data_IF_680735931607
#
_entry.id   IF_680735931607
#
_cell.length_a   1.000
_cell.length_b   1.000
_cell.length_c   1.000
_cell.angle_alpha   90.00
_cell.angle_beta   90.00
_cell.angle_gamma   90.00
#
_symmetry.space_group_name_H-M   'P 1'
#
loop_
_entity.id
_entity.type
_entity.pdbx_description
1 polymer ?
#
# COMPACT_ATOMS: atom_id res chain seq x y z
N UNK A 1 -28.51 -5.83 28.77
CA UNK A 1 -27.94 -6.70 29.52
C UNK A 1 -28.08 -7.83 28.83
N UNK A 2 -27.10 -8.14 28.31
CA UNK A 2 -26.84 -9.53 27.87
C UNK A 2 -25.62 -10.47 28.20
N UNK A 3 -26.79 -11.73 28.18
CA UNK A 3 -26.09 -13.14 28.77
C UNK A 3 -24.95 -13.31 27.84
N UNK A 4 -23.83 -14.04 28.72
CA UNK A 4 -22.28 -14.42 27.76
C UNK A 4 -22.79 -15.83 27.54
N UNK A 5 -22.87 -16.24 26.51
CA UNK A 5 -22.84 -17.97 25.71
C UNK A 5 -21.65 -18.22 26.08
N UNK A 6 -21.72 -19.40 27.24
CA UNK A 6 -20.62 -20.15 27.68
C UNK A 6 -20.28 -21.39 26.33
N UNK A 7 -19.08 -21.11 25.73
CA UNK A 7 -18.10 -21.88 24.91
C UNK A 7 -18.30 -22.85 25.48
N UNK A 8 -18.38 -24.37 24.71
CA UNK A 8 -18.16 -25.62 25.35
C UNK A 8 -16.40 -25.62 25.56
N UNK A 9 -15.69 -26.01 26.57
CA UNK A 9 -14.30 -26.68 26.69
C UNK A 9 -14.05 -27.84 25.74
N UNK A 10 -13.42 -28.12 25.19
CA UNK A 10 -12.37 -29.01 24.50
C UNK A 10 -12.25 -30.13 25.26
N UNK A 11 -12.40 -31.33 25.50
CA UNK A 11 -12.26 -32.76 26.37
C UNK A 11 -10.49 -32.92 25.86
N UNK A 12 -10.14 -33.02 27.17
CA UNK A 12 -8.19 -32.87 27.36
C UNK A 12 -8.27 -34.52 26.74
N UNK A 13 -7.03 -34.94 26.06
CA UNK A 13 -6.76 -36.18 25.40
C UNK A 13 -6.53 -37.10 26.43
N UNK A 14 -6.81 -38.44 26.70
CA UNK A 14 -6.82 -39.48 27.43
C UNK A 14 -5.20 -39.25 27.13
N UNK A 15 -4.77 -39.44 28.32
CA UNK A 15 -3.18 -39.94 28.74
C UNK A 15 -2.78 -41.06 28.46
N UNK A 16 -2.10 -41.59 27.69
CA UNK A 16 -1.58 -43.18 27.51
C UNK A 16 -1.16 -43.45 28.95
N UNK A 17 -1.65 -44.71 29.26
CA UNK A 17 -1.37 -45.32 30.33
C UNK A 17 0.57 -45.89 30.59
N UNK A 18 0.71 -45.35 31.78
CA UNK A 18 2.16 -45.78 32.34
C UNK A 18 2.35 -47.70 31.74
N UNK A 19 2.87 -47.47 30.96
CA UNK A 19 3.76 -48.87 30.23
C UNK A 19 5.06 -48.91 30.72
N UNK A 20 5.48 -49.65 31.87
CA UNK A 20 7.33 -49.66 32.38
C UNK A 20 7.91 -49.89 31.16
N UNK A 21 9.12 -49.39 31.42
CA UNK A 21 10.23 -49.43 30.10
C UNK A 21 10.68 -51.14 30.28
N UNK A 22 10.35 -51.64 29.17
CA UNK A 22 10.79 -53.11 29.14
C UNK A 22 12.08 -52.70 29.20
N UNK A 23 13.02 -53.75 29.68
CA UNK A 23 14.20 -53.55 30.08
C UNK A 23 15.35 -53.62 28.71
N UNK A 24 16.06 -52.74 28.91
CA UNK A 24 17.23 -52.75 27.52
C UNK A 24 18.05 -54.18 26.99
N UNK A 25 17.69 -55.20 26.86
CA UNK A 25 18.66 -55.85 26.65
C UNK A 25 19.54 -55.72 25.35
N UNK A 26 19.55 -54.44 24.47
CA UNK A 26 20.37 -54.27 23.48
C UNK A 26 21.57 -54.04 23.03
N UNK A 27 22.03 -54.88 22.00
CA UNK A 27 23.58 -54.85 22.07
C UNK A 27 24.25 -53.39 21.85
N UNK A 28 25.10 -53.66 23.28
CA UNK A 28 25.89 -51.85 23.69
C UNK A 28 26.53 -51.42 21.81
N UNK A 29 26.14 -49.97 21.95
CA UNK A 29 27.02 -49.51 20.33
C UNK A 29 28.85 -49.78 20.41
N UNK A 30 28.96 -50.14 19.45
CA UNK A 30 30.39 -50.55 18.85
C UNK A 30 30.95 -48.97 19.04
N UNK A 31 32.10 -49.07 19.19
CA UNK A 31 32.96 -47.29 19.11
C UNK A 31 32.78 -47.01 17.75
N UNK A 32 32.68 -47.46 16.47
CA UNK A 32 32.49 -46.77 15.62
C UNK A 32 31.06 -46.17 15.49
N UNK A 33 29.99 -47.02 16.18
CA UNK A 33 28.62 -46.09 15.80
C UNK A 33 28.39 -44.97 16.80
N UNK A 34 29.45 -44.96 17.93
CA UNK A 34 29.58 -43.45 18.53
C UNK A 34 30.37 -42.84 17.78
N UNK A 35 31.68 -43.17 17.55
CA UNK A 35 32.28 -41.93 16.71
C UNK A 35 31.76 -41.33 15.50
N UNK A 36 30.60 -42.00 14.97
CA UNK A 36 29.69 -41.80 13.86
C UNK A 36 28.40 -40.82 14.54
N UNK A 37 28.21 -40.96 15.57
CA UNK A 37 27.09 -40.74 16.25
C UNK A 37 27.78 -38.90 16.89
N UNK A 38 28.66 -39.02 16.66
CA UNK A 38 29.53 -37.77 17.35
C UNK A 38 29.88 -36.91 16.20
N UNK A 39 30.18 -37.58 15.15
CA UNK A 39 30.58 -36.50 13.96
C UNK A 39 29.42 -36.06 13.13
N UNK A 40 28.10 -36.84 13.47
CA UNK A 40 26.73 -36.20 13.08
C UNK A 40 26.05 -34.88 13.78
N UNK A 41 26.53 -34.96 15.06
CA UNK A 41 26.05 -34.18 15.91
C UNK A 41 26.96 -32.77 15.76
N UNK A 42 28.21 -32.91 15.70
CA UNK A 42 29.07 -31.69 15.00
C UNK A 42 29.19 -31.52 14.10
N UNK A 43 28.02 -31.79 13.20
CA UNK A 43 27.81 -31.32 11.52
C UNK A 43 26.70 -30.82 11.46
N UNK A 44 26.35 -31.31 12.67
CA UNK A 44 24.55 -31.15 12.38
C UNK A 44 24.85 -29.21 13.23
N UNK A 45 25.67 -29.25 15.17
CA UNK A 45 26.05 -27.85 15.21
C UNK A 45 26.38 -27.24 14.27
N UNK A 46 27.55 -27.46 13.50
CA UNK A 46 27.62 -26.87 12.77
C UNK A 46 27.34 -25.69 11.33
N UNK A 47 26.51 -26.82 10.83
CA UNK A 47 25.28 -26.20 10.27
C UNK A 47 24.51 -25.44 11.29
N UNK A 48 23.78 -25.90 12.24
CA UNK A 48 22.98 -24.73 12.41
C UNK A 48 23.82 -23.51 13.11
N UNK A 49 25.07 -23.52 13.31
CA UNK A 49 25.60 -21.65 13.84
C UNK A 49 26.02 -21.31 12.48
N UNK A 50 25.97 -21.79 11.38
CA UNK A 50 25.67 -21.65 9.54
C UNK A 50 24.54 -20.72 9.30
N UNK A 51 23.33 -21.94 9.26
CA UNK A 51 21.87 -20.98 9.17
C UNK A 51 21.72 -20.07 10.44
N UNK A 52 21.87 -20.00 11.65
CA UNK A 52 21.90 -18.55 12.62
C UNK A 52 22.12 -17.59 12.12
N UNK A 53 24.15 -17.65 11.49
CA UNK A 53 24.63 -16.17 10.61
C UNK A 53 23.87 -15.62 9.52
N UNK A 54 23.06 -16.49 8.40
CA UNK A 54 22.99 -16.12 7.60
C UNK A 54 21.46 -15.64 7.85
N UNK A 55 20.69 -16.26 8.94
CA UNK A 55 19.45 -15.23 9.73
C UNK A 55 19.92 -13.83 10.01
N UNK A 56 20.85 -13.85 10.68
CA UNK A 56 21.13 -12.56 11.49
C UNK A 56 21.71 -11.49 10.46
N UNK A 57 22.51 -11.82 9.46
CA UNK A 57 22.55 -11.02 8.23
C UNK A 57 21.38 -10.60 7.28
N UNK A 58 20.07 -11.68 7.30
CA UNK A 58 18.96 -11.15 7.04
C UNK A 58 18.65 -10.06 7.73
N UNK A 59 18.04 -10.35 9.07
CA UNK A 59 17.69 -9.21 9.68
C UNK A 59 18.62 -8.28 9.57
N UNK A 60 19.22 -8.25 10.06
CA UNK A 60 20.70 -6.97 9.47
C UNK A 60 20.31 -5.99 7.89
N UNK A 61 19.95 -7.19 7.00
CA UNK A 61 19.69 -6.39 5.37
C UNK A 61 18.05 -5.69 5.88
N UNK A 62 17.06 -6.33 6.50
CA UNK A 62 15.73 -5.94 6.28
C UNK A 62 15.92 -4.94 7.02
N UNK A 63 16.47 -4.31 8.34
CA UNK A 63 16.48 -3.60 8.63
C UNK A 63 17.05 -2.38 8.48
N UNK A 64 18.07 -2.47 7.70
CA UNK A 64 18.68 -1.59 6.50
C UNK A 64 17.92 -0.76 5.74
N UNK A 65 17.06 -2.07 5.05
CA UNK A 65 16.00 -1.79 3.29
C UNK A 65 14.86 -0.93 4.62
N UNK A 66 14.48 -1.23 6.04
CA UNK A 66 13.29 -0.51 6.78
C UNK A 66 14.02 0.92 6.71
N UNK A 67 14.58 1.30 7.18
CA UNK A 67 15.34 2.58 7.10
C UNK A 67 15.57 3.59 5.73
N UNK A 68 15.77 3.02 4.84
CA UNK A 68 15.79 3.40 3.59
C UNK A 68 14.29 3.79 2.91
N UNK A 69 13.54 2.94 3.61
CA UNK A 69 12.33 3.24 3.04
C UNK A 69 11.41 4.18 3.86
N UNK A 70 11.74 4.24 5.08
CA UNK A 70 11.59 5.85 5.80
C UNK A 70 12.16 6.82 5.55
N UNK A 71 13.05 7.00 5.11
CA UNK A 71 14.03 7.83 4.71
C UNK A 71 13.01 8.60 3.00
N UNK A 72 12.97 7.56 2.55
CA UNK A 72 12.31 7.79 1.11
C UNK A 72 10.87 8.45 1.19
N UNK A 73 9.92 7.87 2.33
CA UNK A 73 8.85 8.32 2.37
C UNK A 73 8.64 9.23 3.23
N UNK A 74 9.76 10.30 3.75
CA UNK A 74 9.51 11.63 4.38
C UNK A 74 9.97 12.39 3.18
N UNK A 75 10.71 12.28 2.45
CA UNK A 75 11.37 12.84 1.27
C UNK A 75 10.29 12.96 0.16
N UNK A 76 9.11 12.51 -0.01
CA UNK A 76 7.96 12.08 -0.90
C UNK A 76 6.67 12.96 0.08
N UNK A 77 6.46 12.88 1.13
CA UNK A 77 5.78 13.56 1.84
C UNK A 77 6.04 15.05 1.92
N UNK A 78 7.64 15.66 2.30
CA UNK A 78 8.64 16.76 2.32
C UNK A 78 8.22 17.70 1.10
N UNK A 79 7.82 16.80 -0.35
CA UNK A 79 7.86 16.62 -1.38
C UNK A 79 6.41 17.02 -2.30
N UNK A 80 5.05 16.31 -1.36
CA UNK A 80 4.26 16.70 -1.69
C UNK A 80 3.55 17.98 -0.66
N UNK A 81 4.52 18.02 0.30
CA UNK A 81 4.17 19.12 1.44
C UNK A 81 4.29 20.52 0.76
N UNK A 82 5.77 20.47 -0.21
CA UNK A 82 6.43 21.96 -0.96
C UNK A 82 5.17 22.13 -1.99
N UNK A 83 5.18 21.13 -2.96
CA UNK A 83 4.07 21.26 -3.74
C UNK A 83 2.62 21.85 -3.90
N UNK A 84 1.67 21.71 -2.28
CA UNK A 84 0.75 22.29 -2.05
C UNK A 84 1.26 23.08 -1.50
N UNK A 85 2.55 23.82 -0.78
CA UNK A 85 2.53 25.60 -0.70
C UNK A 85 2.56 26.65 -1.87
N UNK A 86 3.56 25.70 -2.65
CA UNK A 86 3.83 26.06 -4.23
C UNK A 86 2.07 26.39 -5.21
N UNK A 87 1.42 25.64 -5.06
CA UNK A 87 -0.19 25.57 -5.25
C UNK A 87 -0.90 27.04 -4.89
N UNK A 88 -0.93 26.91 -3.46
CA UNK A 88 -1.71 28.18 -2.66
C UNK A 88 -0.73 29.18 -2.83
N UNK A 89 0.57 29.38 -3.30
CA UNK A 89 1.15 30.97 -3.71
C UNK A 89 0.72 31.49 -4.91
N UNK A 90 0.30 29.82 -6.11
CA UNK A 90 0.17 30.14 -6.95
C UNK A 90 -1.47 30.81 -6.97
N UNK A 91 -1.22 32.69 -6.52
CA UNK A 91 -2.20 33.39 -7.05
C UNK A 91 -3.00 33.45 -8.20
N UNK A 92 -2.94 32.59 -8.99
CA UNK A 92 -4.03 32.76 -10.40
C UNK A 92 -5.26 32.06 -10.04
N UNK A 93 -5.82 33.16 -9.43
CA UNK A 93 -6.99 33.55 -9.24
C UNK A 93 -8.06 33.08 -10.13
N UNK A 94 -8.30 31.81 -10.94
CA UNK A 94 -9.34 31.99 -11.91
C UNK A 94 -10.65 32.93 -11.98
N UNK A 95 -10.62 33.89 -12.59
CA UNK A 95 -11.62 34.71 -12.55
C UNK A 95 -13.19 34.19 -12.66
N UNK A 96 -13.73 34.53 -12.55
CA UNK A 96 -15.50 33.75 -12.27
C UNK A 96 -15.86 34.54 -13.15
N UNK A 97 -15.18 35.43 -13.76
CA UNK A 97 -16.07 36.51 -15.01
C UNK A 97 -16.37 35.54 -16.63
N UNK A 98 -17.23 35.61 -16.90
CA UNK A 98 -17.85 35.15 -17.94
C UNK A 98 -16.40 36.17 -19.22
N UNK A 99 -15.99 35.44 -19.72
CA UNK A 99 -14.95 35.74 -20.71
C UNK A 99 -15.82 36.42 -22.09
N UNK A 100 -16.90 36.32 -22.35
CA UNK A 100 -17.71 36.88 -23.51
C UNK A 100 -18.66 37.97 -23.27
N UNK A 101 -19.58 37.94 -22.11
CA UNK A 101 -20.26 38.92 -21.59
C UNK A 101 -19.76 39.84 -20.34
N UNK A 102 -18.44 39.38 -19.89
CA UNK A 102 -17.70 40.11 -18.71
C UNK A 102 -18.88 39.83 -17.23
N UNK A 103 -19.92 39.39 -17.55
CA UNK A 103 -20.38 38.96 -15.99
C UNK A 103 -19.46 38.51 -14.95
N UNK A 104 -19.39 38.95 -13.82
CA UNK A 104 -18.25 38.90 -12.64
C UNK A 104 -18.78 37.78 -12.17
N UNK A 105 -19.94 36.88 -11.88
CA UNK A 105 -20.04 35.55 -11.57
C UNK A 105 -21.42 35.35 -12.13
N UNK A 106 -21.63 34.83 -13.47
CA UNK A 106 -22.92 33.86 -13.85
C UNK A 106 -23.10 32.84 -13.25
N UNK A 107 -24.28 32.65 -12.78
CA UNK A 107 -25.03 31.53 -12.40
C UNK A 107 -24.67 30.16 -12.67
N UNK A 108 -25.03 30.20 -14.08
CA UNK A 108 -24.56 28.70 -14.60
C UNK A 108 -23.65 29.16 -16.06
N UNK A 109 -22.77 28.00 -15.86
CA UNK A 109 -21.81 28.01 -17.36
C UNK A 109 -21.76 26.53 -17.49
N UNK A 110 -21.21 26.82 -18.96
CA UNK A 110 -21.05 25.20 -19.64
C UNK A 110 -19.12 25.34 -20.43
N UNK A 111 -18.86 23.98 -20.50
CA UNK A 111 -17.49 23.65 -21.18
C UNK A 111 -17.83 23.42 -22.18
N UNK A 112 -17.00 23.72 -22.99
CA UNK A 112 -17.46 23.27 -24.76
C UNK A 112 -16.69 22.00 -24.96
N UNK A 113 -17.60 20.73 -25.04
CA UNK A 113 -16.30 19.53 -24.85
C UNK A 113 -15.59 18.99 -25.80
N UNK A 114 -15.47 19.90 -26.89
CA UNK A 114 -14.67 19.76 -28.23
C UNK A 114 -12.97 20.31 -27.73
N UNK A 115 -12.69 21.54 -27.05
CA UNK A 115 -11.67 22.45 -26.06
C UNK A 115 -11.13 22.59 -24.76
N UNK A 116 -12.90 22.24 -24.12
CA UNK A 116 -12.26 22.65 -22.58
C UNK A 116 -12.58 24.15 -22.03
N UNK A 117 -13.09 25.05 -23.08
CA UNK A 117 -12.85 26.39 -22.41
C UNK A 117 -14.45 26.42 -22.05
N UNK A 118 -14.77 27.56 -21.35
CA UNK A 118 -15.89 27.97 -20.44
C UNK A 118 -16.59 28.71 -21.20
N UNK A 119 -18.07 28.95 -21.13
CA UNK A 119 -18.62 30.44 -21.38
C UNK A 119 -19.89 30.73 -20.10
N UNK A 120 -20.49 31.23 -19.63
CA UNK A 120 -21.96 31.66 -19.47
C UNK A 120 -23.15 31.03 -20.06
N UNK A 121 -23.92 30.27 -19.60
CA UNK A 121 -25.08 29.23 -20.15
C UNK A 121 -26.03 30.47 -21.34
N UNK A 122 -26.29 31.74 -20.69
CA UNK A 122 -26.86 32.81 -21.89
C UNK A 122 -25.77 33.13 -22.69
N UNK A 123 -24.27 32.68 -22.73
CA UNK A 123 -23.49 32.90 -23.89
C UNK A 123 -23.60 32.15 -24.85
N UNK A 124 -23.54 30.51 -24.20
CA UNK A 124 -23.69 29.52 -24.77
C UNK A 124 -24.78 29.37 -25.84
N UNK A 125 -25.84 29.72 -25.55
CA UNK A 125 -27.02 29.53 -25.82
C UNK A 125 -27.68 30.46 -27.15
N UNK A 126 -26.97 31.58 -26.73
CA UNK A 126 -26.96 32.57 -27.64
C UNK A 126 -26.18 32.42 -29.27
N UNK A 127 -25.05 31.57 -28.63
CA UNK A 127 -23.87 31.19 -29.60
C UNK A 127 -24.11 29.98 -30.51
N UNK A 128 -25.61 28.77 -29.92
CA UNK A 128 -25.53 27.87 -30.25
C UNK A 128 -26.46 28.40 -31.49
N UNK A 129 -26.24 27.61 -32.32
CA UNK A 129 -26.78 27.24 -33.82
C UNK A 129 -26.64 25.97 -34.65
N UNK A 130 -28.21 26.00 -34.73
CA UNK A 130 -28.32 24.55 -35.39
C UNK A 130 -27.75 23.32 -34.44
N UNK A 131 -27.72 23.39 -32.99
CA UNK A 131 -27.22 22.31 -32.21
C UNK A 131 -25.68 22.31 -32.31
N UNK A 132 -25.04 23.10 -32.64
CA UNK A 132 -23.97 23.55 -32.75
C UNK A 132 -23.06 24.89 -32.05
N UNK A 133 -22.44 24.67 -31.33
CA UNK A 133 -21.48 26.20 -30.77
C UNK A 133 -19.94 26.10 -31.39
N UNK A 134 -20.23 27.53 -31.69
CA UNK A 134 -18.33 27.72 -32.01
C UNK A 134 -17.92 28.28 -31.44
N UNK A 135 -16.75 28.02 -30.81
CA UNK A 135 -15.89 28.51 -29.51
C UNK A 135 -15.51 29.53 -29.74
N UNK A 136 -15.65 30.82 -29.08
CA UNK A 136 -15.39 32.23 -29.41
C UNK A 136 -13.54 32.66 -28.79
N UNK A 137 -12.91 31.40 -28.38
CA UNK A 137 -11.43 31.75 -27.81
C UNK A 137 -10.84 30.82 -28.46
N UNK A 138 -10.83 29.91 -29.20
CA UNK A 138 -10.56 28.60 -30.17
C UNK A 138 -10.90 28.37 -31.65
N UNK A 139 -12.12 28.85 -31.62
CA UNK A 139 -12.73 28.13 -32.77
C UNK A 139 -13.11 27.33 -33.28
N UNK A 140 -13.09 26.19 -32.08
CA UNK A 140 -13.46 24.79 -32.51
C UNK A 140 -15.13 24.61 -32.08
N UNK A 141 -15.21 23.64 -32.87
CA UNK A 141 -16.85 23.27 -32.62
C UNK A 141 -17.64 22.20 -32.15
N UNK A 142 -18.10 22.43 -31.20
CA UNK A 142 -18.72 21.59 -29.91
C UNK A 142 -20.23 21.25 -30.79
N UNK A 143 -20.59 19.71 -30.47
CA UNK A 143 -21.91 19.43 -30.94
C UNK A 143 -22.89 19.11 -29.94
N UNK A 144 -23.95 19.02 -30.50
CA UNK A 144 -24.80 18.61 -29.07
C UNK A 144 -25.69 17.75 -29.64
#
# INVERSE_FOLDING_TARGET
>A
FTCPTQMPVPEAPSHPRNTEPAGCSGPMPSQAQLISALNTLEAALTTGQIDYHRLKESIDNIEKRSRVIGENEKEEEDRDSELRKADENNTSSYSRACRVCYASNPCARVALSACGHTACLACAERLATRGKIVCPFCREITRF
#
